data_IF_320335229894
#
_entry.id   IF_320335229894
#
_cell.length_a   1.000
_cell.length_b   1.000
_cell.length_c   1.000
_cell.angle_alpha   90.00
_cell.angle_beta   90.00
_cell.angle_gamma   90.00
#
_symmetry.space_group_name_H-M   'P 1'
#
loop_
_entity.id
_entity.type
_entity.pdbx_description
1 polymer ?
#
# COMPACT_ATOMS: atom_id res chain seq x y z
N UNK A 1 -10.95 -10.50 -8.21
CA UNK A 1 -11.68 -9.86 -7.31
C UNK A 1 -10.96 -9.52 -6.26
N UNK A 2 -10.36 -8.30 -5.40
CA UNK A 2 -9.84 -8.13 -4.40
C UNK A 2 -10.24 -8.22 -3.08
N UNK A 3 -9.36 -8.45 -2.16
CA UNK A 3 -10.16 -8.87 -0.66
C UNK A 3 -10.95 -7.55 -0.34
N UNK A 4 -10.75 -6.56 -0.46
CA UNK A 4 -11.59 -5.35 -0.68
C UNK A 4 -13.16 -5.39 -1.14
N UNK A 5 -13.21 -5.36 -2.07
CA UNK A 5 -14.34 -6.06 -2.86
C UNK A 5 -15.41 -7.15 -2.04
N UNK A 6 -14.62 -7.61 -1.31
CA UNK A 6 -15.20 -9.03 -0.65
C UNK A 6 -15.80 -8.55 0.71
N UNK A 7 -15.56 -7.06 1.39
CA UNK A 7 -16.00 -6.68 2.10
C UNK A 7 -14.56 -6.89 3.79
N UNK A 8 -13.72 -7.64 2.96
CA UNK A 8 -12.30 -7.74 3.88
C UNK A 8 -11.14 -6.47 4.16
N UNK A 9 -11.59 -6.04 5.32
CA UNK A 9 -10.47 -4.96 5.27
C UNK A 9 -9.14 -5.23 4.93
N UNK A 10 -8.41 -4.61 3.83
CA UNK A 10 -7.53 -4.73 3.69
C UNK A 10 -6.40 -3.83 3.55
N UNK A 11 -4.66 -3.62 3.98
CA UNK A 11 -3.77 -2.19 3.29
C UNK A 11 -3.45 -2.87 2.23
N UNK A 12 -3.38 -2.48 0.86
CA UNK A 12 -1.95 -2.82 -0.14
C UNK A 12 -0.77 -2.03 0.21
N UNK A 13 0.36 -2.74 -0.23
CA UNK A 13 2.08 -2.25 0.43
C UNK A 13 2.56 -2.51 -1.29
N UNK A 14 2.87 -1.52 -1.94
CA UNK A 14 3.58 -1.21 -3.27
C UNK A 14 4.91 -1.03 -2.94
N UNK A 15 6.14 -1.23 -3.91
CA UNK A 15 6.95 -0.31 -3.95
C UNK A 15 6.83 0.48 -4.81
N UNK A 16 7.64 1.65 -5.10
CA UNK A 16 7.89 2.65 -5.52
C UNK A 16 7.68 2.92 -7.16
N UNK A 17 7.93 1.77 -7.94
CA UNK A 17 8.18 1.68 -9.22
C UNK A 17 6.11 1.42 -9.86
N UNK A 18 5.82 0.65 -8.83
CA UNK A 18 3.94 0.71 -9.15
C UNK A 18 2.99 1.84 -8.99
N UNK A 19 3.48 3.07 -8.04
CA UNK A 19 2.40 4.27 -8.43
C UNK A 19 1.87 4.77 -9.46
N UNK A 20 2.81 4.82 -10.75
CA UNK A 20 2.06 5.26 -11.84
C UNK A 20 0.57 4.21 -12.20
N UNK A 21 0.85 3.13 -11.70
CA UNK A 21 0.15 1.89 -11.94
C UNK A 21 -1.06 2.18 -11.00
N UNK A 22 -0.88 2.33 -9.89
CA UNK A 22 -2.05 2.49 -9.18
C UNK A 22 -2.48 3.81 -9.38
N UNK A 23 -1.83 4.91 -9.70
CA UNK A 23 -2.85 5.79 -10.74
C UNK A 23 -3.53 5.89 -11.32
N UNK A 24 -3.13 5.20 -12.66
CA UNK A 24 -3.88 4.68 -13.65
C UNK A 24 -4.87 3.66 -13.23
N UNK A 25 -5.04 2.81 -11.97
CA UNK A 25 -5.82 1.60 -11.74
C UNK A 25 -7.31 2.57 -11.24
N UNK A 26 -6.70 4.01 -10.13
CA UNK A 26 -7.51 4.47 -9.84
C UNK A 26 -8.62 5.16 -10.83
N UNK A 27 -8.24 5.62 -12.19
CA UNK A 27 -8.80 6.51 -13.17
C UNK A 27 -9.51 5.98 -14.38
N UNK A 28 -9.00 4.22 -14.14
CA UNK A 28 -9.73 3.33 -15.41
C UNK A 28 -10.76 2.56 -14.36
N UNK A 29 -10.92 2.26 -12.92
CA UNK A 29 -11.70 1.47 -12.52
C UNK A 29 -12.79 2.44 -11.53
N UNK A 30 -13.02 3.94 -12.20
CA UNK A 30 -13.97 4.30 -11.06
C UNK A 30 -13.96 4.44 -9.52
N UNK A 31 -12.65 3.88 -9.18
CA UNK A 31 -12.06 3.74 -7.28
C UNK A 31 -11.74 5.91 -7.19
N UNK A 32 -12.38 6.13 -6.10
CA UNK A 32 -12.45 7.52 -6.02
C UNK A 32 -10.91 7.62 -5.64
N UNK A 33 -10.45 6.82 -4.66
CA UNK A 33 -9.45 6.49 -3.69
C UNK A 33 -9.09 5.17 -4.10
N UNK A 34 -7.65 4.66 -4.20
CA UNK A 34 -6.97 3.38 -4.39
C UNK A 34 -6.17 3.50 -3.17
N UNK A 35 -6.05 3.08 -1.99
CA UNK A 35 -5.54 3.42 -0.50
C UNK A 35 -4.54 2.20 -0.72
N UNK A 36 -2.72 2.87 -0.58
CA UNK A 36 -1.73 1.74 -0.70
C UNK A 36 -0.97 2.49 0.02
N UNK A 37 0.03 1.98 0.40
CA UNK A 37 1.37 2.49 0.65
C UNK A 37 1.98 2.50 0.19
N UNK A 38 3.18 3.20 -0.36
CA UNK A 38 4.29 2.57 -0.95
C UNK A 38 5.45 2.46 -0.24
N UNK A 39 6.36 1.51 -0.45
CA UNK A 39 7.82 1.30 0.00
C UNK A 39 9.11 1.48 -0.92
N UNK A 40 10.22 1.67 -0.31
CA UNK A 40 11.76 1.87 -1.14
C UNK A 40 11.50 0.64 -2.20
N UNK A 41 11.87 0.87 -3.61
CA UNK A 41 12.36 -0.59 -4.85
C UNK A 41 13.77 -0.01 -4.63
N UNK A 42 14.30 -1.58 -4.24
CA UNK A 42 13.87 -3.26 -4.62
C UNK A 42 13.64 -3.39 -3.20
N UNK A 43 12.51 -4.45 -3.08
CA UNK A 43 12.30 -5.30 -1.85
C UNK A 43 13.66 -6.27 -1.76
N UNK A 44 13.96 -6.91 -3.04
CA UNK A 44 14.73 -8.08 -3.51
C UNK A 44 16.40 -8.27 -2.86
N UNK A 45 16.56 -7.27 -2.98
CA UNK A 45 18.24 -6.67 -2.49
C UNK A 45 18.02 -6.28 -1.85
N UNK A 46 17.54 -5.83 -0.63
CA UNK A 46 17.13 -5.57 0.36
C UNK A 46 17.70 -6.00 1.95
N UNK A 47 18.54 -5.81 2.61
CA UNK A 47 18.97 -6.64 3.73
C UNK A 47 17.84 -7.06 4.79
N UNK A 48 17.71 -7.98 5.67
CA UNK A 48 16.73 -8.41 6.75
C UNK A 48 16.48 -6.79 7.36
N UNK A 49 17.55 -6.37 7.65
CA UNK A 49 17.70 -5.32 8.69
C UNK A 49 17.20 -4.20 8.13
N UNK A 50 17.58 -3.67 6.65
CA UNK A 50 16.54 -2.59 6.21
C UNK A 50 15.18 -3.11 6.00
N UNK A 51 14.79 -4.41 5.40
CA UNK A 51 13.11 -4.32 5.43
C UNK A 51 13.13 -4.41 6.93
N UNK A 52 13.32 -4.32 8.32
CA UNK A 52 12.55 -4.42 9.68
C UNK A 52 12.44 -2.90 9.65
N UNK A 53 13.66 -2.36 9.25
CA UNK A 53 13.36 -0.74 9.54
C UNK A 53 11.98 -0.06 8.76
N UNK A 54 12.07 -0.71 7.49
CA UNK A 54 10.59 0.00 6.15
C UNK A 54 9.66 -0.61 6.75
N UNK A 55 9.55 -2.22 7.51
CA UNK A 55 8.05 -2.59 8.27
C UNK A 55 7.94 -1.30 9.18
N UNK A 56 8.82 -1.15 9.97
CA UNK A 56 8.31 -0.57 11.34
C UNK A 56 7.95 1.24 10.61
N UNK A 57 8.56 1.36 9.83
CA UNK A 57 7.65 3.08 9.15
C UNK A 57 6.24 3.10 8.75
N UNK A 58 6.02 1.66 7.75
CA UNK A 58 5.05 1.49 7.48
C UNK A 58 3.56 0.66 8.13
N UNK A 59 4.20 0.11 9.46
CA UNK A 59 3.65 -0.66 10.11
C UNK A 59 2.36 0.62 11.22
N UNK A 60 2.72 1.97 11.43
CA UNK A 60 1.53 2.64 12.10
C UNK A 60 0.79 3.12 10.90
N UNK A 61 0.97 3.49 9.43
CA UNK A 61 0.42 3.67 8.44
C UNK A 61 -0.34 2.47 7.95
N UNK A 62 -0.57 1.61 8.23
CA UNK A 62 -0.96 0.57 7.94
C UNK A 62 -1.96 0.32 9.03
N UNK A 63 -2.40 0.71 10.19
CA UNK A 63 -3.39 0.37 11.91
C UNK A 63 -4.17 1.81 10.96
N UNK A 64 -3.25 3.26 10.73
CA UNK A 64 -4.24 4.26 10.27
C UNK A 64 -5.44 3.99 9.06
N UNK A 65 -4.78 3.39 8.03
CA UNK A 65 -5.49 2.80 6.96
C UNK A 65 -6.64 2.11 6.74
N UNK A 66 -6.01 1.00 8.02
CA UNK A 66 -6.92 -0.14 8.77
C UNK A 66 -8.09 0.32 9.15
N UNK A 67 -8.03 1.50 10.42
CA UNK A 67 -8.72 1.72 10.91
C UNK A 67 -9.71 2.85 10.26
N UNK A 68 -9.40 3.87 9.64
CA UNK A 68 -9.85 4.83 8.73
C UNK A 68 -10.21 4.94 7.88
N UNK A 69 -9.79 4.05 6.95
CA UNK A 69 -10.03 4.17 5.76
C UNK A 69 -9.46 4.90 4.59
N UNK A 70 -8.46 6.12 4.84
CA UNK A 70 -8.09 7.15 4.53
C UNK A 70 -6.90 7.29 4.99
N UNK A 71 -5.35 8.52 4.52
CA UNK A 71 -4.82 8.72 4.80
C UNK A 71 -5.22 10.16 4.85
N UNK A 72 -5.29 10.54 6.38
CA UNK A 72 -5.55 12.10 6.09
C UNK A 72 -4.49 13.42 6.31
#
# INVERSE_FOLDING_TARGET
>A
MTLEQQGIPTVSIITDVFIPTADAYTKVMGFTEFPYLSCQHPISNASSVELEERAHLLAPKVEVLFLKGTLG
#
